data_IF_499380922320
#
_entry.id   IF_499380922320
#
_cell.length_a   1.000
_cell.length_b   1.000
_cell.length_c   1.000
_cell.angle_alpha   90.00
_cell.angle_beta   90.00
_cell.angle_gamma   90.00
#
_symmetry.space_group_name_H-M   'P 1'
#
loop_
_entity.id
_entity.type
_entity.pdbx_description
1 polymer ?
#
# COMPACT_ATOMS: atom_id res chain seq x y z
N UNK A 1 -7.16 -14.42 -21.79
CA UNK A 1 -7.25 -12.98 -21.18
C UNK A 1 -7.69 -11.79 -22.38
N UNK A 2 -7.70 -12.06 -23.89
CA UNK A 2 -8.25 -11.14 -24.75
C UNK A 2 -9.46 -10.21 -25.09
N UNK A 3 -10.18 -10.27 -23.91
CA UNK A 3 -11.40 -9.45 -23.47
C UNK A 3 -11.02 -9.27 -22.50
N UNK A 4 -10.01 -9.04 -21.65
CA UNK A 4 -9.64 -8.40 -20.30
C UNK A 4 -9.17 -7.02 -20.76
N UNK A 5 -9.92 -5.75 -20.14
CA UNK A 5 -9.35 -4.55 -20.83
C UNK A 5 -9.12 -3.52 -19.20
N UNK A 6 -7.90 -2.97 -19.11
CA UNK A 6 -7.78 -1.85 -18.23
C UNK A 6 -7.43 -0.45 -18.66
N UNK A 7 -8.57 0.57 -18.88
CA UNK A 7 -8.18 1.45 -19.40
C UNK A 7 -7.46 2.71 -18.77
N UNK A 8 -6.99 2.55 -17.05
CA UNK A 8 -6.19 3.62 -16.69
C UNK A 8 -4.91 3.28 -16.70
N UNK A 9 -4.11 2.06 -17.48
CA UNK A 9 -3.16 1.87 -17.71
C UNK A 9 -2.94 1.44 -19.47
N UNK A 10 -3.80 1.87 -20.39
CA UNK A 10 -4.55 1.36 -21.22
C UNK A 10 -3.19 1.92 -22.50
N UNK A 11 -4.32 2.26 -24.18
CA UNK A 11 -3.58 3.11 -25.13
C UNK A 11 -3.37 4.11 -24.63
N UNK A 12 -4.25 5.37 -24.29
CA UNK A 12 -3.94 6.78 -23.94
C UNK A 12 -2.40 6.77 -23.15
N UNK A 13 -1.95 5.89 -22.24
CA UNK A 13 -1.07 5.88 -21.74
C UNK A 13 -0.13 5.56 -22.36
N UNK A 14 0.02 4.50 -23.22
CA UNK A 14 1.34 4.06 -24.39
C UNK A 14 1.75 5.48 -24.49
N UNK A 15 0.76 5.92 -25.57
CA UNK A 15 0.77 7.32 -26.77
C UNK A 15 1.33 8.62 -25.65
N UNK A 16 1.08 8.75 -24.64
CA UNK A 16 1.41 9.52 -23.29
C UNK A 16 3.05 9.34 -23.07
N UNK A 17 3.41 8.05 -23.10
CA UNK A 17 4.93 7.83 -22.72
C UNK A 17 5.61 8.23 -24.48
N UNK A 18 5.03 7.70 -25.70
CA UNK A 18 6.08 7.71 -26.71
C UNK A 18 5.80 9.46 -27.12
N UNK A 19 5.07 10.06 -26.56
CA UNK A 19 5.23 11.71 -26.50
C UNK A 19 6.12 12.15 -25.71
N UNK A 20 6.08 11.62 -24.26
CA UNK A 20 7.03 12.01 -23.30
C UNK A 20 8.39 11.90 -23.40
N UNK A 21 8.69 10.54 -24.37
CA UNK A 21 9.83 10.24 -25.27
C UNK A 21 10.28 11.54 -26.31
N UNK A 22 9.53 11.44 -27.10
CA UNK A 22 9.63 12.30 -28.14
C UNK A 22 9.98 14.04 -27.64
N UNK A 23 9.07 14.07 -26.54
CA UNK A 23 9.78 15.28 -25.57
C UNK A 23 11.05 15.42 -26.09
N UNK A 24 11.89 14.48 -25.01
CA UNK A 24 12.80 14.28 -24.60
C UNK A 24 14.24 14.31 -25.59
N UNK A 25 13.79 13.52 -26.72
CA UNK A 25 14.68 13.63 -27.96
C UNK A 25 14.26 14.76 -28.84
N UNK A 26 13.12 15.46 -29.02
CA UNK A 26 13.18 16.57 -29.99
C UNK A 26 12.50 18.14 -29.12
N UNK A 27 13.68 18.60 -28.62
CA UNK A 27 12.93 19.50 -27.41
C UNK A 27 11.73 20.51 -28.35
N UNK A 28 10.95 20.98 -28.20
CA UNK A 28 9.88 22.11 -28.75
C UNK A 28 9.34 21.11 -29.95
N UNK A 29 9.21 19.82 -30.62
CA UNK A 29 8.34 19.41 -31.75
C UNK A 29 6.82 19.38 -31.10
N UNK A 30 6.92 19.77 -29.97
CA UNK A 30 5.06 19.41 -29.47
C UNK A 30 4.87 21.39 -28.85
N UNK A 31 3.77 21.41 -29.05
CA UNK A 31 2.92 22.77 -28.37
C UNK A 31 3.14 23.08 -26.57
N UNK A 32 4.00 21.53 -26.14
CA UNK A 32 3.58 21.81 -24.71
C UNK A 32 4.76 21.31 -24.47
N UNK A 33 5.47 21.33 -23.02
CA UNK A 33 6.93 20.86 -22.56
C UNK A 33 6.86 19.63 -21.71
N UNK A 34 5.97 19.43 -21.47
CA UNK A 34 5.66 18.19 -20.51
C UNK A 34 4.30 16.95 -20.34
N UNK A 35 4.49 15.70 -20.08
CA UNK A 35 3.30 15.19 -19.96
C UNK A 35 2.83 15.21 -18.30
N UNK A 36 1.66 15.80 -17.98
CA UNK A 36 1.16 15.45 -16.95
C UNK A 36 0.54 14.37 -16.97
N UNK A 37 0.71 13.57 -15.84
CA UNK A 37 0.11 12.36 -16.11
C UNK A 37 -1.66 12.51 -14.51
N UNK A 38 -2.86 12.56 -15.48
CA UNK A 38 -4.15 13.24 -14.56
C UNK A 38 -4.78 11.80 -14.63
N UNK A 39 -4.13 10.35 -15.40
CA UNK A 39 -5.36 9.90 -15.46
C UNK A 39 -5.31 8.48 -14.42
N UNK A 40 -4.43 8.47 -13.14
CA UNK A 40 -4.12 7.85 -12.26
C UNK A 40 -4.21 8.34 -11.04
N UNK A 41 -5.20 7.95 -10.06
CA UNK A 41 -4.69 8.73 -8.38
C UNK A 41 -3.64 8.48 -8.35
N UNK A 42 -2.37 8.89 -8.09
CA UNK A 42 -0.78 8.78 -7.72
C UNK A 42 -0.37 9.84 -6.97
N UNK A 43 -0.94 10.56 -5.79
CA UNK A 43 -0.53 11.78 -5.82
C UNK A 43 0.77 11.76 -5.44
N UNK A 44 1.57 11.29 -4.78
CA UNK A 44 3.06 11.45 -4.49
C UNK A 44 3.87 11.82 -5.66
N UNK A 45 3.12 11.57 -7.09
CA UNK A 45 3.96 11.74 -8.58
C UNK A 45 3.34 13.37 -8.65
N UNK A 46 2.36 13.59 -7.98
CA UNK A 46 1.82 15.13 -8.19
C UNK A 46 2.58 16.13 -7.16
N UNK A 47 3.28 15.54 -6.57
CA UNK A 47 3.66 16.62 -5.69
C UNK A 47 3.14 16.53 -4.14
N UNK A 48 2.46 15.94 -4.19
CA UNK A 48 1.59 15.36 -2.12
C UNK A 48 2.97 15.07 -1.38
N UNK A 49 3.23 15.68 -0.67
CA UNK A 49 4.39 15.43 0.37
C UNK A 49 4.07 14.06 1.44
N UNK A 50 4.79 13.02 1.42
CA UNK A 50 4.93 11.85 2.38
C UNK A 50 4.66 12.54 4.20
N UNK A 51 3.84 12.07 4.74
CA UNK A 51 3.23 12.02 5.84
C UNK A 51 4.81 12.22 6.79
N UNK A 52 5.59 12.65 7.32
CA UNK A 52 6.82 12.45 8.42
C UNK A 52 6.46 11.27 9.40
N UNK A 53 5.66 11.36 10.33
CA UNK A 53 4.94 10.22 11.06
C UNK A 53 5.51 8.93 10.41
N UNK A 54 4.62 8.67 9.21
CA UNK A 54 4.31 7.50 8.56
C UNK A 54 5.96 6.91 7.94
N UNK A 55 6.83 8.09 7.80
CA UNK A 55 8.14 7.63 7.01
C UNK A 55 9.46 7.17 7.94
N UNK A 56 9.05 8.12 9.36
CA UNK A 56 10.22 7.78 10.37
C UNK A 56 9.46 6.10 10.61
N UNK A 57 8.39 5.96 11.53
CA UNK A 57 7.95 4.64 12.31
C UNK A 57 8.56 3.85 10.87
N UNK A 58 8.40 3.94 9.96
CA UNK A 58 8.69 2.89 8.60
C UNK A 58 10.16 2.50 8.92
N UNK A 59 10.79 3.71 8.58
CA UNK A 59 12.81 3.54 8.81
C UNK A 59 13.10 2.76 10.00
N UNK A 60 12.75 3.01 10.80
CA UNK A 60 12.96 2.35 12.30
C UNK A 60 12.15 1.08 12.13
N UNK A 61 11.13 0.77 11.56
CA UNK A 61 10.96 -0.64 11.69
C UNK A 61 12.21 -1.70 10.83
N UNK A 62 12.27 -1.03 9.42
CA UNK A 62 12.95 -1.76 8.61
C UNK A 62 14.60 -1.45 8.89
N UNK A 63 14.78 -0.62 9.90
CA UNK A 63 16.26 -0.46 10.17
C UNK A 63 16.37 -0.11 11.84
N UNK A 64 16.04 -1.34 12.62
CA UNK A 64 15.41 -1.68 14.30
C UNK A 64 17.20 -1.21 15.00
N UNK A 65 17.92 -1.52 14.72
CA UNK A 65 19.17 -1.28 14.97
C UNK A 65 19.38 0.83 15.36
N UNK A 66 18.50 1.38 14.69
CA UNK A 66 18.59 2.86 14.53
C UNK A 66 18.11 3.07 16.26
N UNK A 67 17.35 2.10 16.79
CA UNK A 67 16.74 2.33 18.11
C UNK A 67 17.35 2.43 18.95
N UNK A 68 18.46 1.35 18.98
CA UNK A 68 19.88 1.73 20.19
C UNK A 68 20.84 2.70 20.15
N UNK A 69 20.75 3.53 19.15
CA UNK A 69 21.65 4.82 19.02
C UNK A 69 20.98 5.89 19.48
N UNK A 70 22.03 6.72 19.90
CA UNK A 70 21.96 7.80 21.31
C UNK A 70 21.58 8.90 20.07
N UNK A 71 22.17 8.93 18.95
CA UNK A 71 21.51 10.25 18.10
C UNK A 71 19.89 10.27 17.24
N UNK A 72 19.35 8.81 17.67
CA UNK A 72 17.99 8.38 16.85
C UNK A 72 16.89 9.50 18.04
N UNK A 73 17.18 10.08 19.10
CA UNK A 73 16.24 10.86 19.73
C UNK A 73 16.62 12.58 18.93
N UNK A 74 17.53 12.82 18.65
CA UNK A 74 17.86 13.84 17.73
C UNK A 74 16.90 13.63 16.48
N UNK A 75 16.78 12.62 15.74
CA UNK A 75 16.97 12.49 14.32
C UNK A 75 14.45 12.47 13.90
N UNK A 76 14.61 11.93 15.18
CA UNK A 76 13.24 11.19 14.93
C UNK A 76 12.02 11.99 15.69
N UNK A 77 10.91 11.77 16.12
CA UNK A 77 10.11 12.07 16.79
C UNK A 77 9.85 11.23 18.07
N UNK A 78 9.87 11.77 19.05
CA UNK A 78 9.37 10.66 20.20
C UNK A 78 8.45 10.01 19.79
N UNK A 79 7.34 10.39 19.19
CA UNK A 79 6.46 9.35 19.15
C UNK A 79 5.87 8.25 17.90
N UNK A 80 7.02 8.68 16.61
CA UNK A 80 7.46 7.51 15.77
C UNK A 80 8.19 6.85 16.66
N UNK A 81 9.37 6.93 17.71
CA UNK A 81 10.13 6.48 18.00
C UNK A 81 9.43 4.84 19.15
N UNK A 82 8.24 5.42 19.64
CA UNK A 82 7.18 4.77 20.43
C UNK A 82 6.63 3.97 19.49
N UNK A 83 6.12 4.22 18.81
CA UNK A 83 5.19 3.68 17.55
C UNK A 83 6.08 2.43 17.00
N UNK A 84 7.23 2.66 16.70
CA UNK A 84 8.36 1.94 15.98
C UNK A 84 8.52 0.23 16.98
N UNK A 85 8.53 0.36 18.63
CA UNK A 85 8.67 -0.10 18.74
C UNK A 85 7.85 -1.02 19.17
N UNK A 86 6.56 -0.30 19.41
CA UNK A 86 5.08 -1.11 19.62
C UNK A 86 5.08 -2.29 18.30
N UNK A 87 5.03 -1.62 17.28
CA UNK A 87 5.10 -2.22 16.63
C UNK A 87 5.74 -3.77 16.46
N UNK A 88 6.88 -3.58 16.21
CA UNK A 88 8.25 -4.75 16.29
C UNK A 88 7.63 -5.17 17.38
N UNK A 89 7.66 -4.83 18.99
CA UNK A 89 6.88 -6.06 19.89
C UNK A 89 6.03 -7.16 19.73
N UNK A 90 4.95 -6.32 18.15
CA UNK A 90 3.90 -7.47 17.61
C UNK A 90 4.60 -8.38 17.04
N UNK A 91 5.31 -8.17 16.59
CA UNK A 91 6.03 -8.99 15.28
C UNK A 91 7.05 -10.18 15.88
N UNK A 92 6.93 -11.62 15.36
CA UNK A 92 7.29 -12.65 16.04
C UNK A 92 9.03 -12.24 15.95
N UNK A 93 9.64 -12.60 16.99
CA UNK A 93 11.10 -12.62 16.91
C UNK A 93 11.45 -11.32 16.14
N UNK A 94 10.92 -9.71 16.89
CA UNK A 94 11.18 -8.33 15.34
C UNK A 94 11.68 -8.93 14.48
N UNK A 95 11.02 -9.85 13.94
CA UNK A 95 11.56 -9.99 12.78
C UNK A 95 11.02 -9.75 11.33
N UNK A 96 11.07 -8.54 10.87
CA UNK A 96 10.38 -7.83 10.03
C UNK A 96 10.35 -8.46 8.44
N UNK A 97 11.41 -9.24 8.10
CA UNK A 97 11.37 -9.81 6.74
C UNK A 97 11.04 -10.97 6.80
N UNK A 98 10.67 -11.69 7.81
CA UNK A 98 9.78 -13.03 8.13
C UNK A 98 8.66 -13.50 7.03
N UNK A 99 8.13 -14.19 6.86
CA UNK A 99 6.12 -14.12 6.17
C UNK A 99 5.60 -13.79 7.59
N UNK A 100 4.46 -13.19 7.89
CA UNK A 100 3.67 -13.43 8.59
C UNK A 100 2.57 -14.73 8.49
N UNK A 101 1.96 -14.59 9.32
CA UNK A 101 0.43 -15.57 9.22
C UNK A 101 -0.40 -15.32 7.71
N UNK A 102 -1.24 -16.19 6.90
CA UNK A 102 -1.53 -15.84 6.06
C UNK A 102 -2.53 -14.70 6.18
N UNK A 103 -3.24 -14.22 7.20
CA UNK A 103 -4.16 -13.06 7.14
C UNK A 103 -3.45 -11.81 7.74
N UNK A 104 -1.93 -11.48 7.85
CA UNK A 104 -0.83 -10.74 8.06
C UNK A 104 -0.97 -10.58 9.93
N UNK A 105 -0.05 -10.63 10.70
CA UNK A 105 0.34 -10.17 11.46
C UNK A 105 -0.68 -10.00 12.88
N UNK A 106 -1.26 -10.43 13.81
CA UNK A 106 -2.07 -10.69 14.68
C UNK A 106 -2.17 -9.49 15.43
N UNK A 107 -1.21 -8.83 15.93
CA UNK A 107 -1.00 -7.68 16.34
C UNK A 107 -1.69 -6.07 15.58
N UNK A 108 -1.38 -5.91 14.30
CA UNK A 108 -1.60 -5.48 13.59
C UNK A 108 -3.16 -5.43 13.21
N UNK A 109 -3.63 -7.15 12.88
CA UNK A 109 -4.98 -6.98 12.90
C UNK A 109 -5.85 -6.27 13.97
N UNK A 110 -5.69 -6.70 15.44
CA UNK A 110 -5.72 -6.21 16.21
C UNK A 110 -5.85 -4.42 16.79
N UNK A 111 -4.83 -4.00 16.01
CA UNK A 111 -5.17 -2.41 15.94
C UNK A 111 -6.11 -2.16 14.75
N UNK A 112 -6.14 -2.54 13.64
CA UNK A 112 -7.07 -2.36 12.82
C UNK A 112 -8.50 -2.17 13.27
N UNK A 113 -8.91 -3.58 14.01
CA UNK A 113 -10.27 -4.01 14.19
C UNK A 113 -10.45 -2.86 15.27
N UNK A 114 -9.72 -2.18 16.54
CA UNK A 114 -9.91 -1.29 17.22
C UNK A 114 -10.08 -0.30 16.33
N UNK A 115 -9.84 0.48 15.31
CA UNK A 115 -9.53 1.70 14.54
C UNK A 115 -10.89 1.52 14.34
N UNK A 116 -11.73 0.54 13.41
CA UNK A 116 -12.44 0.30 12.84
C UNK A 116 -13.64 0.28 13.75
N UNK A 117 -13.77 -0.51 15.15
CA UNK A 117 -14.58 -0.09 15.97
C UNK A 117 -14.86 1.47 16.81
N UNK A 118 -13.83 1.99 16.79
CA UNK A 118 -13.41 3.68 17.53
C UNK A 118 -14.58 4.25 15.97
N UNK A 119 -14.03 3.90 14.73
CA UNK A 119 -14.56 4.90 13.69
C UNK A 119 -16.25 4.84 13.46
N UNK A 120 -16.89 3.29 13.57
CA UNK A 120 -18.33 3.27 13.25
C UNK A 120 -19.00 2.58 14.76
N UNK A 121 -18.54 2.58 15.87
CA UNK A 121 -19.11 2.61 17.29
C UNK A 121 -19.71 1.24 17.56
N UNK A 122 -18.95 0.26 16.86
CA UNK A 122 -19.52 -1.32 16.47
C UNK A 122 -18.09 -2.19 16.75
N UNK A 123 -18.36 -2.96 17.63
CA UNK A 123 -16.97 -4.14 17.84
C UNK A 123 -16.76 -4.95 16.27
N UNK A 124 -15.22 -4.95 16.15
CA UNK A 124 -14.80 -5.77 14.71
C UNK A 124 -13.92 -6.78 15.29
N UNK A 125 -14.13 -7.88 14.92
CA UNK A 125 -13.09 -8.99 15.41
C UNK A 125 -11.82 -9.25 14.05
N UNK A 126 -10.79 -8.97 14.98
CA UNK A 126 -9.60 -9.46 13.64
C UNK A 126 -9.39 -10.55 13.25
N UNK A 127 -9.69 -11.46 13.66
CA UNK A 127 -9.89 -12.48 12.53
C UNK A 127 -10.49 -12.33 11.69
N UNK A 128 -11.69 -11.60 11.44
CA UNK A 128 -12.51 -11.35 10.10
C UNK A 128 -11.53 -10.11 9.16
N UNK A 129 -10.39 -9.72 9.43
CA UNK A 129 -9.60 -8.69 8.98
C UNK A 129 -8.38 -9.80 8.36
N UNK A 130 -8.19 -9.13 6.83
CA UNK A 130 -7.37 -10.11 6.08
C UNK A 130 -6.25 -8.75 5.36
N UNK A 131 -5.09 -8.43 5.79
CA UNK A 131 -3.87 -7.92 5.21
C UNK A 131 -3.46 -7.96 3.84
N UNK A 132 -3.98 -7.44 2.77
CA UNK A 132 -3.27 -7.69 1.54
C UNK A 132 -2.47 -6.36 0.85
N UNK A 133 -1.69 -6.60 0.21
CA UNK A 133 -0.49 -5.84 -0.85
C UNK A 133 -1.64 -4.72 -1.61
N UNK A 134 -2.58 -4.03 -0.97
CA UNK A 134 -3.45 -2.36 -1.05
C UNK A 134 -5.01 -3.64 -1.50
N UNK A 135 -5.77 -2.88 -1.63
CA UNK A 135 -7.23 -3.88 -1.86
C UNK A 135 -7.46 -4.39 -3.52
N UNK A 136 -6.68 -4.25 -4.52
CA UNK A 136 -6.93 -5.06 -5.53
C UNK A 136 -7.22 -6.43 -6.03
N UNK A 137 -6.30 -7.21 -4.71
CA UNK A 137 -5.52 -8.38 -4.50
C UNK A 137 -7.01 -8.98 -3.50
N UNK A 138 -7.57 -8.52 -3.04
CA UNK A 138 -8.83 -9.11 -2.27
C UNK A 138 -9.89 -9.07 -3.06
N UNK A 139 -10.08 -7.86 -4.45
CA UNK A 139 -11.12 -8.02 -4.83
C UNK A 139 -10.95 -9.25 -5.93
N UNK A 140 -9.59 -9.49 -6.62
CA UNK A 140 -9.48 -10.42 -7.09
C UNK A 140 -9.91 -11.78 -6.27
N UNK A 141 -9.51 -12.10 -4.94
CA UNK A 141 -9.92 -12.81 -4.62
C UNK A 141 -11.30 -13.19 -4.26
N UNK A 142 -12.01 -12.55 -4.14
CA UNK A 142 -13.40 -11.96 -4.22
C UNK A 142 -13.73 -13.01 -5.13
N UNK A 143 -14.10 -11.91 -5.98
CA UNK A 143 -14.51 -12.54 -7.71
C UNK A 143 -14.12 -13.62 -7.97
N UNK A 144 -12.84 -14.67 -7.52
CA UNK A 144 -12.83 -15.81 -8.03
C UNK A 144 -13.22 -16.89 -7.15
N UNK A 145 -13.85 -16.93 -6.01
CA UNK A 145 -14.32 -17.53 -4.88
C UNK A 145 -16.00 -17.47 -5.19
N UNK A 146 -16.73 -15.82 -5.14
CA UNK A 146 -17.93 -15.74 -5.97
C UNK A 146 -17.95 -17.35 -7.57
N UNK A 147 -17.46 -16.69 -8.05
CA UNK A 147 -17.47 -17.44 -9.68
C UNK A 147 -17.26 -18.93 -9.26
N UNK A 148 -16.62 -19.26 -8.84
CA UNK A 148 -16.16 -21.18 -8.11
C UNK A 148 -17.54 -21.10 -7.72
N UNK A 149 -17.89 -20.85 -6.70
CA UNK A 149 -19.21 -21.24 -5.67
C UNK A 149 -20.45 -21.16 -6.61
N UNK A 150 -20.98 -20.27 -7.44
CA UNK A 150 -21.40 -19.95 -8.40
C UNK A 150 -21.27 -20.96 -9.63
N UNK A 151 -20.23 -21.42 -10.31
CA UNK A 151 -20.35 -22.49 -10.92
C UNK A 151 -20.47 -23.74 -10.51
N UNK A 152 -20.45 -24.09 -9.34
CA UNK A 152 -20.30 -25.58 -8.73
C UNK A 152 -21.88 -25.42 -8.40
N UNK A 153 -22.58 -24.57 -8.01
CA UNK A 153 -24.15 -24.75 -7.66
C UNK A 153 -25.02 -24.81 -8.96
N UNK A 154 -24.12 -24.17 -9.79
CA UNK A 154 -24.85 -24.83 -11.52
C UNK A 154 -24.52 -26.36 -12.31
N UNK A 155 -23.77 -26.84 -12.17
CA UNK A 155 -23.06 -28.11 -12.21
C UNK A 155 -23.28 -29.34 -11.31
N UNK A 156 -24.39 -28.88 -10.19
CA UNK A 156 -25.01 -30.38 -9.10
C UNK A 156 -26.13 -30.23 -9.66
#
# INVERSE_FOLDING_TARGET
VLKCAYAIRGEIVTHAQILQQDLTENPGSHPFNEILYCNIGNPHSLGQQPITFFREVLALCDHPLLLDRSETKALFSADSIERAIQILDQIPCRATGAYSHSQGIKGLRDKIASGIEVRDGFPADPNDIFLTDGASPAVNSMDLQVIHTTLTEVIE
#
